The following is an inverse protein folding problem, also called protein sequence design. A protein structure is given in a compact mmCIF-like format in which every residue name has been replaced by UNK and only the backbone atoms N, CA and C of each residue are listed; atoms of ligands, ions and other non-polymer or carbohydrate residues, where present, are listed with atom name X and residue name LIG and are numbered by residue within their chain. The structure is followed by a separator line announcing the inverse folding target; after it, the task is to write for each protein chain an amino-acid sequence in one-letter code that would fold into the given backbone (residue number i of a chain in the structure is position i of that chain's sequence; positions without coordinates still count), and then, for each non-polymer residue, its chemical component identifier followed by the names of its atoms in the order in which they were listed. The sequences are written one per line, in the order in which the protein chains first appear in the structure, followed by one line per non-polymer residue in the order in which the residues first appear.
data_IF_893552012491
#
_entry.id   IF_893552012491
#
_cell.length_a   1.000
_cell.length_b   1.000
_cell.length_c   1.000
_cell.angle_alpha   90.00
_cell.angle_beta   90.00
_cell.angle_gamma   90.00
#
_symmetry.space_group_name_H-M   'P 1'
#
loop_
_entity.id
_entity.type
_entity.pdbx_description
1 polymer ?
#
# COMPACT_ATOMS: atom_id res chain seq x y z
N UNK A 1 13.02 67.29 16.63
CA UNK A 1 12.74 66.88 15.23
C UNK A 1 12.71 65.30 15.07
N UNK A 2 11.87 64.52 15.04
CA UNK A 2 11.57 63.00 15.42
C UNK A 2 11.89 61.88 14.06
N UNK A 3 13.03 61.00 13.53
CA UNK A 3 13.09 60.12 12.79
C UNK A 3 11.72 59.56 12.86
N UNK A 4 10.94 59.27 12.09
CA UNK A 4 9.65 58.18 11.80
C UNK A 4 10.81 57.27 11.50
N UNK A 5 10.90 55.75 11.90
CA UNK A 5 10.99 54.69 11.86
C UNK A 5 9.73 53.96 10.98
N UNK A 6 9.98 53.02 9.84
CA UNK A 6 9.48 52.61 9.35
C UNK A 6 8.77 51.68 10.19
N UNK A 7 7.59 51.72 10.56
CA UNK A 7 6.54 50.45 10.94
C UNK A 7 6.40 49.43 9.40
N UNK A 8 7.32 48.54 9.66
CA UNK A 8 6.65 47.27 8.72
C UNK A 8 5.20 46.62 9.14
N UNK A 9 4.49 47.49 8.03
CA UNK A 9 3.28 46.73 7.51
C UNK A 9 3.00 45.29 7.41
N UNK A 10 3.91 44.44 8.65
CA UNK A 10 3.76 43.11 8.47
C UNK A 10 2.38 42.75 8.31
N UNK A 11 1.93 42.00 7.23
CA UNK A 11 0.60 41.30 7.06
C UNK A 11 0.68 40.26 8.33
N UNK A 12 -0.12 40.48 9.18
CA UNK A 12 -0.30 39.40 9.97
C UNK A 12 -1.18 38.24 8.91
N UNK A 13 0.09 37.91 7.65
CA UNK A 13 -0.56 36.51 7.41
C UNK A 13 -0.49 35.51 8.71
N UNK A 14 -1.94 35.45 9.18
CA UNK A 14 -2.05 34.30 10.07
C UNK A 14 -2.43 33.39 8.78
N UNK A 15 -1.28 32.57 9.06
CA UNK A 15 -1.19 31.46 8.22
C UNK A 15 -1.12 30.88 9.50
N UNK A 16 -2.63 29.88 9.43
CA UNK A 16 -3.00 28.86 10.26
C UNK A 16 -1.93 27.57 9.69
N UNK A 17 -0.78 27.64 10.12
CA UNK A 17 0.06 26.12 9.85
C UNK A 17 -0.10 25.55 10.50
N UNK A 18 -1.29 24.30 10.31
CA UNK A 18 -1.66 23.64 10.86
C UNK A 18 -0.57 22.86 11.59
N UNK A 19 -0.25 22.20 12.22
CA UNK A 19 0.97 21.99 12.93
C UNK A 19 2.01 20.65 11.74
N UNK A 20 3.34 21.20 11.27
CA UNK A 20 3.27 20.53 10.53
C UNK A 20 4.08 19.63 11.24
N UNK A 21 3.64 18.97 12.33
CA UNK A 21 4.62 18.21 13.66
C UNK A 21 3.72 17.54 14.09
N UNK A 22 2.59 17.00 13.57
CA UNK A 22 1.82 15.78 14.16
C UNK A 22 2.88 14.98 14.46
N UNK A 23 3.62 14.36 15.28
CA UNK A 23 4.19 13.39 15.35
C UNK A 23 2.90 12.31 15.59
N UNK A 24 2.48 12.05 14.28
CA UNK A 24 1.25 11.53 14.94
C UNK A 24 1.49 9.68 13.83
N UNK A 25 1.73 8.80 14.58
CA UNK A 25 2.49 7.32 13.74
C UNK A 25 2.63 7.32 12.58
N UNK A 26 3.00 7.99 12.40
CA UNK A 26 3.80 8.24 10.77
C UNK A 26 4.76 7.40 9.51
N UNK A 27 5.75 7.68 11.29
CA UNK A 27 6.63 6.43 10.85
C UNK A 27 6.85 4.66 10.83
N UNK A 28 5.86 4.53 12.35
CA UNK A 28 5.02 2.97 12.24
C UNK A 28 3.84 2.76 11.29
N UNK A 29 3.00 3.68 11.07
CA UNK A 29 2.28 3.30 10.16
C UNK A 29 2.93 3.13 8.74
N UNK A 30 4.16 4.20 8.35
CA UNK A 30 4.52 4.17 6.70
C UNK A 30 5.14 2.65 6.75
N UNK A 31 5.92 2.65 7.80
CA UNK A 31 6.93 1.36 7.94
C UNK A 31 5.88 -0.19 7.80
N UNK A 32 4.74 -0.36 8.85
CA UNK A 32 4.09 -1.40 8.02
C UNK A 32 3.36 -1.39 7.02
N UNK A 33 2.95 0.09 6.57
CA UNK A 33 1.93 0.06 4.94
C UNK A 33 3.48 -0.22 3.99
N UNK A 34 4.35 0.12 4.22
CA UNK A 34 5.54 0.09 3.26
C UNK A 34 5.95 -1.44 3.39
N UNK A 35 5.94 -2.25 4.20
CA UNK A 35 6.00 -3.58 4.03
C UNK A 35 4.86 -4.52 3.67
N UNK A 36 3.23 -4.01 3.99
CA UNK A 36 2.10 -4.29 3.81
C UNK A 36 1.72 -4.44 2.34
N UNK A 37 2.54 -3.50 1.52
CA UNK A 37 2.51 -3.19 0.22
C UNK A 37 3.80 -3.79 -0.52
N UNK A 38 4.28 -4.20 -0.52
CA UNK A 38 5.55 -4.95 -0.46
C UNK A 38 5.03 -6.44 -0.72
N UNK A 39 4.68 -7.14 0.64
CA UNK A 39 3.74 -8.19 0.75
C UNK A 39 2.69 -8.27 -0.41
N UNK A 40 2.11 -7.39 -0.73
CA UNK A 40 1.30 -7.32 -1.65
C UNK A 40 1.52 -7.88 -2.94
N UNK A 41 2.66 -7.29 -3.02
CA UNK A 41 3.38 -7.64 -4.61
C UNK A 41 4.16 -8.70 -4.65
N UNK A 42 4.61 -9.33 -3.49
CA UNK A 42 4.84 -10.74 -3.93
C UNK A 42 3.96 -11.63 -3.74
N UNK A 43 2.94 -11.20 -3.03
CA UNK A 43 1.72 -12.13 -2.86
C UNK A 43 1.07 -12.15 -4.30
N UNK A 44 0.86 -10.99 -4.83
CA UNK A 44 0.03 -11.25 -6.51
C UNK A 44 1.08 -11.68 -7.59
N UNK A 45 2.09 -11.74 -7.43
CA UNK A 45 3.16 -12.69 -8.47
C UNK A 45 3.29 -14.31 -7.82
N UNK A 46 3.19 -14.29 -6.73
CA UNK A 46 3.02 -15.58 -6.26
C UNK A 46 1.88 -16.12 -6.81
N UNK A 47 0.40 -15.57 -6.20
CA UNK A 47 -0.66 -16.01 -6.66
C UNK A 47 -1.22 -16.26 -8.09
N UNK A 48 -0.46 -15.48 -9.35
CA UNK A 48 -0.32 -15.39 -10.75
C UNK A 48 0.13 -16.54 -11.41
N UNK A 49 1.73 -16.94 -10.41
CA UNK A 49 2.81 -18.25 -10.37
C UNK A 49 1.70 -19.75 -10.34
N UNK A 50 0.95 -19.04 -9.06
CA UNK A 50 0.25 -20.65 -9.26
C UNK A 50 -1.06 -20.97 -9.72
N UNK A 51 -1.64 -19.33 -10.32
CA UNK A 51 -2.69 -19.98 -11.12
C UNK A 51 -2.32 -20.62 -12.33
N UNK A 52 -1.00 -20.15 -13.07
CA UNK A 52 -0.74 -20.50 -14.37
C UNK A 52 -0.32 -22.08 -13.93
N UNK A 53 0.88 -22.52 -12.90
CA UNK A 53 0.28 -24.23 -12.56
C UNK A 53 -0.52 -24.36 -12.51
N UNK A 54 -1.65 -24.53 -11.77
CA UNK A 54 -3.12 -24.79 -11.69
C UNK A 54 -3.54 -25.21 -12.96
N UNK A 55 -3.54 -24.02 -13.93
CA UNK A 55 -3.82 -23.84 -15.48
C UNK A 55 -3.36 -25.19 -15.95
N UNK A 56 -1.70 -25.23 -16.04
CA UNK A 56 -1.27 -26.11 -17.12
C UNK A 56 -1.69 -27.99 -16.34
N UNK A 57 -1.67 -28.08 -15.14
CA UNK A 57 -1.99 -28.81 -14.54
C UNK A 57 -3.35 -29.23 -14.71
N UNK A 58 -4.52 -28.88 -15.11
CA UNK A 58 -5.56 -28.73 -15.68
C UNK A 58 -5.75 -29.41 -16.88
N UNK A 59 -4.87 -28.77 -18.03
CA UNK A 59 -4.73 -29.10 -19.11
C UNK A 59 -3.71 -30.36 -19.22
N UNK A 60 -2.74 -30.45 -18.36
CA UNK A 60 -1.95 -31.91 -19.05
C UNK A 60 -2.88 -33.13 -17.96
N UNK A 61 -4.23 -32.66 -17.34
CA UNK A 61 -4.62 -34.18 -16.15
C UNK A 61 -5.82 -34.93 -17.80
N UNK A 62 -5.95 -34.15 -18.88
CA UNK A 62 -6.67 -35.36 -19.83
C UNK A 62 -7.99 -35.90 -19.33
N UNK A 63 -8.58 -35.85 -18.65
CA UNK A 63 -9.64 -36.93 -18.25
C UNK A 63 -9.46 -37.25 -17.29
N UNK A 64 -8.21 -37.16 -16.24
CA UNK A 64 -7.98 -38.74 -14.91
C UNK A 64 -8.80 -37.69 -14.32
N UNK A 65 -10.15 -37.96 -13.25
CA UNK A 65 -10.45 -37.43 -12.44
C UNK A 65 -9.44 -36.39 -11.18
N UNK A 66 -8.64 -38.05 -10.93
CA UNK A 66 -7.64 -37.59 -9.74
C UNK A 66 -6.89 -36.40 -10.09
N UNK A 67 -6.41 -36.23 -11.44
CA UNK A 67 -5.45 -34.91 -12.31
C UNK A 67 -6.64 -33.79 -11.99
N UNK A 68 -7.96 -33.79 -12.49
CA UNK A 68 -8.82 -32.87 -12.41
C UNK A 68 -9.32 -31.96 -11.56
N UNK A 69 -9.16 -32.87 -9.97
CA UNK A 69 -9.54 -32.22 -9.14
C UNK A 69 -8.85 -31.95 -8.40
N UNK A 70 -7.29 -32.44 -8.69
CA UNK A 70 -6.12 -31.73 -8.06
C UNK A 70 -6.12 -30.39 -8.63
N UNK A 71 -6.38 -30.46 -9.68
CA UNK A 71 -6.16 -29.00 -10.43
C UNK A 71 -6.82 -27.99 -10.20
N UNK A 72 -8.22 -28.09 -10.13
CA UNK A 72 -9.15 -27.84 -9.46
C UNK A 72 -9.15 -27.03 -7.79
N UNK A 73 -8.96 -27.44 -7.16
CA UNK A 73 -8.47 -27.53 -6.12
C UNK A 73 -6.96 -26.36 -6.22
N UNK A 74 -6.44 -26.32 -6.88
CA UNK A 74 -5.09 -25.42 -7.28
C UNK A 74 -5.54 -24.23 -7.72
N UNK A 75 -6.02 -24.38 -8.86
CA UNK A 75 -6.96 -23.42 -8.97
C UNK A 75 -7.49 -22.04 -8.30
N UNK A 76 -8.42 -22.80 -7.52
CA UNK A 76 -9.39 -22.16 -6.69
C UNK A 76 -8.11 -21.57 -5.57
N UNK A 77 -7.36 -22.55 -4.99
CA UNK A 77 -6.73 -21.88 -3.75
C UNK A 77 -5.80 -20.56 -4.90
N UNK A 78 -5.36 -21.01 -6.12
CA UNK A 78 -4.91 -19.08 -6.92
C UNK A 78 -6.10 -18.11 -6.82
N UNK A 79 -6.89 -18.59 -6.79
CA UNK A 79 -8.18 -17.42 -7.02
C UNK A 79 -8.22 -16.85 -5.98
N UNK A 80 -8.37 -17.80 -5.05
CA UNK A 80 -8.61 -17.08 -3.26
C UNK A 80 -7.83 -16.06 -3.02
N UNK A 81 -6.16 -16.66 -3.17
CA UNK A 81 -4.96 -15.99 -2.99
C UNK A 81 -5.32 -14.46 -3.72
N UNK A 82 -5.76 -14.25 -5.14
CA UNK A 82 -5.85 -13.43 -5.54
C UNK A 82 -6.87 -12.10 -4.98
N UNK A 83 -8.15 -13.01 -4.84
CA UNK A 83 -8.93 -12.12 -3.95
C UNK A 83 -8.46 -11.97 -2.53
N UNK A 84 -8.05 -12.56 -2.09
CA UNK A 84 -7.13 -11.46 -0.57
C UNK A 84 -6.36 -10.48 -1.15
N UNK A 85 -5.78 -10.33 -2.08
CA UNK A 85 -4.70 -9.45 -1.97
C UNK A 85 -4.88 -7.93 -2.26
N UNK A 86 -6.40 -8.38 -3.62
CA UNK A 86 -7.63 -7.76 -3.85
C UNK A 86 -8.40 -6.45 -2.59
N UNK A 87 -8.39 -7.55 -1.97
CA UNK A 87 -9.52 -7.57 -0.63
C UNK A 87 -8.24 -6.38 0.66
N UNK A 88 -7.32 -6.87 0.77
CA UNK A 88 -6.11 -5.78 1.21
C UNK A 88 -5.81 -4.92 0.47
N UNK A 89 -5.65 -4.84 -0.79
CA UNK A 89 -5.42 -3.33 -1.48
C UNK A 89 -6.99 -2.70 -0.95
N UNK A 90 -8.27 -2.79 -1.26
CA UNK A 90 -9.58 -2.38 -0.86
C UNK A 90 -9.27 -1.94 0.59
N UNK A 91 -8.73 -2.64 1.62
CA UNK A 91 -8.62 -1.85 2.87
C UNK A 91 -7.46 -1.17 2.46
N UNK A 92 -6.30 -1.34 2.22
CA UNK A 92 -5.23 0.20 2.45
C UNK A 92 -5.94 1.52 1.83
N UNK A 93 -7.02 1.13 0.60
CA UNK A 93 -7.50 2.29 0.27
C UNK A 93 -7.97 3.10 1.25
N UNK A 94 -9.23 2.31 1.96
CA UNK A 94 -9.54 2.75 3.21
C UNK A 94 -9.10 3.09 4.18
N UNK A 95 -8.26 2.71 4.48
CA UNK A 95 -6.83 3.05 5.63
C UNK A 95 -6.20 4.54 5.51
N UNK A 96 -6.10 4.65 3.74
CA UNK A 96 -5.30 5.74 3.19
C UNK A 96 -6.24 7.06 3.72
N UNK A 97 -7.77 6.71 3.08
CA UNK A 97 -8.72 7.94 3.29
C UNK A 97 -8.85 8.24 4.54
N UNK A 98 -9.09 7.15 5.82
CA UNK A 98 -9.50 7.54 6.93
C UNK A 98 -7.99 8.23 7.68
N UNK A 99 -6.94 8.01 7.76
CA UNK A 99 -5.70 8.14 8.31
C UNK A 99 -5.38 9.60 7.67
N UNK A 100 -5.48 9.71 6.73
CA UNK A 100 -4.68 11.15 5.77
C UNK A 100 -3.66 10.35 5.18
N UNK A 101 -3.09 9.30 5.33
CA UNK A 101 -1.29 8.78 5.08
C UNK A 101 -1.64 8.10 3.41
N UNK A 102 -0.52 8.43 2.60
CA UNK A 102 -0.42 7.79 1.21
C UNK A 102 0.94 6.89 1.66
N UNK A 103 -0.01 5.51 1.67
CA UNK A 103 0.83 4.39 2.47
C UNK A 103 1.36 3.62 0.68
N UNK A 104 0.71 4.03 -0.53
CA UNK A 104 0.87 3.26 -1.53
C UNK A 104 1.61 4.39 -2.61
N UNK A 105 2.86 4.40 -2.22
CA UNK A 105 3.53 5.95 -2.98
C UNK A 105 4.31 6.82 -2.30
N UNK A 106 4.23 6.43 -1.25
CA UNK A 106 4.81 7.46 0.33
C UNK A 106 6.22 7.10 -0.11
N UNK A 107 7.22 8.51 -0.76
CA UNK A 107 8.41 8.31 -0.95
C UNK A 107 9.37 7.88 0.64
N UNK A 108 9.81 6.71 0.21
CA UNK A 108 10.94 6.11 0.67
C UNK A 108 12.28 7.52 1.60
N UNK A 109 11.52 8.26 2.23
CA UNK A 109 12.78 9.09 2.70
C UNK A 109 13.92 8.92 3.79
N UNK A 110 14.33 8.03 3.25
CA UNK A 110 16.12 7.18 4.05
C UNK A 110 16.12 8.84 4.73
N UNK A 111 16.03 9.42 5.76
CA UNK A 111 17.17 10.02 6.59
C UNK A 111 18.32 10.30 6.75
N UNK A 112 18.59 10.79 5.21
CA UNK A 112 20.35 11.09 5.44
C UNK A 112 21.27 11.39 6.44
N UNK A 113 22.33 10.97 6.64
CA UNK A 113 22.68 10.76 8.00
C UNK A 113 23.51 12.16 7.93
N UNK A 114 23.21 12.92 7.16
CA UNK A 114 23.74 14.51 7.31
C UNK A 114 23.10 15.66 6.33
#
# INVERSE_FOLDING_TARGET
MFTRVFAQTGDPSITITRPQNQVKIENLGQLISAAVGALLIIAALLAFFYLILGGIQWITSGGDKAGMEAARNKITHAIVGLVIVGAAWAIMILVQNFLGVTIIGGTLNFPKPF
#
